data_IF_023069649508
#
_entry.id   IF_023069649508
#
_cell.length_a   1.000
_cell.length_b   1.000
_cell.length_c   1.000
_cell.angle_alpha   90.00
_cell.angle_beta   90.00
_cell.angle_gamma   90.00
#
_symmetry.space_group_name_H-M   'P 1'
#
loop_
_entity.id
_entity.type
_entity.pdbx_description
1 polymer ?
#
# COMPACT_ATOMS: atom_id res chain seq x y z
N UNK A 1 -61.70 23.13 16.52
CA UNK A 1 -60.48 22.14 17.48
C UNK A 1 -61.01 20.78 16.37
N UNK A 2 -60.22 20.80 15.16
CA UNK A 2 -59.46 20.33 14.22
C UNK A 2 -58.14 19.53 14.52
N UNK A 3 -57.72 18.48 15.89
CA UNK A 3 -56.40 17.86 15.80
C UNK A 3 -56.39 16.88 14.77
N UNK A 4 -55.37 17.29 13.81
CA UNK A 4 -54.89 16.78 12.45
C UNK A 4 -53.97 15.58 13.31
N UNK A 5 -54.09 13.93 13.68
CA UNK A 5 -53.20 13.24 13.65
C UNK A 5 -52.27 13.06 12.66
N UNK A 6 -51.14 14.09 12.76
CA UNK A 6 -49.66 13.31 11.45
C UNK A 6 -49.76 12.02 11.66
N UNK A 7 -49.91 10.72 10.97
CA UNK A 7 -49.45 9.70 11.13
C UNK A 7 -47.83 9.52 11.26
N UNK A 8 -46.67 9.35 11.88
CA UNK A 8 -45.48 9.67 12.18
C UNK A 8 -45.12 8.19 11.53
N UNK A 9 -44.62 8.19 10.02
CA UNK A 9 -43.79 7.07 9.94
C UNK A 9 -42.76 6.77 10.46
N UNK A 10 -42.70 5.19 11.02
CA UNK A 10 -41.85 4.70 11.74
C UNK A 10 -40.65 4.14 11.18
N UNK A 11 -39.51 4.76 11.52
CA UNK A 11 -38.28 4.05 10.65
C UNK A 11 -38.44 2.80 10.88
N UNK A 12 -37.48 2.28 10.45
CA UNK A 12 -37.47 0.73 10.90
C UNK A 12 -36.32 0.23 11.66
N UNK A 13 -36.37 1.27 12.71
CA UNK A 13 -35.68 1.13 13.74
C UNK A 13 -36.30 1.42 15.01
N UNK A 14 -37.66 1.45 15.03
CA UNK A 14 -38.65 2.35 15.70
C UNK A 14 -38.61 3.55 16.31
N UNK A 15 -37.66 4.53 15.34
CA UNK A 15 -37.61 6.19 16.18
C UNK A 15 -38.12 7.01 15.39
N UNK A 16 -39.01 7.70 15.55
CA UNK A 16 -40.07 8.63 15.29
C UNK A 16 -39.59 9.19 14.08
N UNK A 17 -39.77 9.21 12.83
CA UNK A 17 -39.00 10.23 11.64
C UNK A 17 -39.45 11.83 12.04
N UNK A 18 -38.44 12.28 12.53
CA UNK A 18 -38.90 13.79 12.90
C UNK A 18 -38.91 14.52 11.62
N UNK A 19 -39.71 14.63 10.64
CA UNK A 19 -40.14 15.58 9.61
C UNK A 19 -38.70 16.78 9.64
N UNK A 20 -37.98 17.01 8.34
CA UNK A 20 -37.00 18.19 8.62
C UNK A 20 -37.71 19.61 8.88
N UNK A 21 -37.37 19.99 9.88
CA UNK A 21 -37.51 21.67 10.10
C UNK A 21 -36.99 22.53 9.31
N UNK A 22 -37.81 22.87 7.99
CA UNK A 22 -37.73 23.81 6.88
C UNK A 22 -36.92 25.26 7.59
N UNK A 23 -38.03 25.57 8.95
CA UNK A 23 -37.80 26.81 9.81
C UNK A 23 -36.58 27.44 9.83
N UNK A 24 -35.49 26.23 10.60
CA UNK A 24 -33.96 26.59 10.64
C UNK A 24 -33.43 26.60 9.45
N UNK A 25 -33.63 26.06 8.45
CA UNK A 25 -32.59 26.08 7.38
C UNK A 25 -33.51 26.49 5.93
N UNK A 26 -33.80 27.79 5.54
CA UNK A 26 -34.80 27.78 4.43
C UNK A 26 -34.12 27.41 3.21
N UNK A 27 -33.02 27.45 3.04
CA UNK A 27 -31.74 27.18 2.09
C UNK A 27 -30.93 25.78 2.15
N UNK A 28 -31.46 25.00 3.39
CA UNK A 28 -30.65 23.78 4.03
C UNK A 28 -30.55 22.60 2.85
N UNK A 29 -29.42 23.01 2.12
CA UNK A 29 -28.68 21.83 1.15
C UNK A 29 -28.84 20.40 2.22
N UNK A 30 -29.64 19.78 1.32
CA UNK A 30 -29.97 18.51 1.83
C UNK A 30 -28.79 17.60 2.21
N UNK A 31 -28.17 17.16 3.02
CA UNK A 31 -27.07 16.49 2.94
C UNK A 31 -27.18 15.31 2.79
N UNK A 32 -27.19 14.94 1.60
CA UNK A 32 -27.17 13.24 1.06
C UNK A 32 -26.37 12.46 1.69
N UNK A 33 -26.44 11.84 3.03
CA UNK A 33 -25.72 11.02 3.92
C UNK A 33 -24.99 10.29 3.14
N UNK A 34 -26.08 9.28 1.90
CA UNK A 34 -25.16 7.84 1.02
C UNK A 34 -23.59 8.15 0.40
N UNK A 35 -23.82 9.75 -0.06
CA UNK A 35 -22.78 10.29 -0.74
C UNK A 35 -21.97 10.51 0.32
N UNK A 36 -22.18 10.89 1.44
CA UNK A 36 -20.82 11.05 2.37
C UNK A 36 -20.24 9.51 2.23
N UNK A 37 -21.41 8.82 3.15
CA UNK A 37 -20.31 7.44 3.22
C UNK A 37 -19.87 6.67 1.84
N UNK A 38 -19.90 7.19 0.39
CA UNK A 38 -19.36 6.72 -0.62
C UNK A 38 -17.74 7.28 -0.60
N UNK A 39 -17.86 9.18 -0.19
CA UNK A 39 -16.78 9.47 -0.37
C UNK A 39 -15.58 8.72 0.46
N UNK A 40 -16.29 8.74 2.03
CA UNK A 40 -15.44 8.00 3.36
C UNK A 40 -14.46 6.60 3.11
N UNK A 41 -15.71 5.75 2.32
CA UNK A 41 -15.11 4.45 1.86
C UNK A 41 -14.42 4.65 0.35
N UNK A 42 -14.40 5.91 -0.42
CA UNK A 42 -13.82 5.92 -1.45
C UNK A 42 -11.88 6.23 -0.47
N UNK A 43 -12.37 6.88 0.35
CA UNK A 43 -10.94 7.70 0.62
C UNK A 43 -10.18 6.12 1.66
N UNK A 44 -10.78 5.41 2.34
CA UNK A 44 -9.93 4.43 3.14
C UNK A 44 -9.68 3.22 1.91
N UNK A 45 -10.57 3.58 0.87
CA UNK A 45 -10.44 2.09 0.09
C UNK A 45 -8.90 2.83 -0.98
N UNK A 46 -8.49 3.87 -1.42
CA UNK A 46 -7.58 4.89 -1.95
C UNK A 46 -6.14 4.97 -0.70
N UNK A 47 -6.23 4.93 0.76
CA UNK A 47 -5.62 4.68 1.59
C UNK A 47 -4.97 3.03 1.62
N UNK A 48 -6.14 2.66 1.94
CA UNK A 48 -5.54 0.94 1.75
C UNK A 48 -4.78 0.56 0.40
N UNK A 49 -4.63 1.37 -0.54
CA UNK A 49 -4.11 1.14 -1.87
C UNK A 49 -2.82 1.89 -1.73
N UNK A 50 -2.37 2.21 -0.40
CA UNK A 50 -0.97 2.98 -0.30
C UNK A 50 -1.08 4.04 -0.87
N UNK A 51 -1.87 4.61 -1.08
CA UNK A 51 -1.94 6.31 -2.03
C UNK A 51 -1.37 7.57 -0.69
N UNK A 52 -0.44 8.37 -0.37
CA UNK A 52 -0.07 9.68 0.01
C UNK A 52 -1.53 10.06 0.44
N UNK A 53 -1.86 10.48 1.49
CA UNK A 53 -3.28 11.68 2.36
C UNK A 53 -3.52 13.36 0.74
N UNK A 54 -2.10 13.76 0.42
CA UNK A 54 -2.27 14.37 -0.11
C UNK A 54 -2.33 14.06 -1.50
N UNK A 55 -2.34 12.59 -2.53
CA UNK A 55 -2.47 12.16 -3.45
C UNK A 55 -4.27 12.02 -3.49
N UNK A 56 -4.72 11.32 -2.38
CA UNK A 56 -6.25 11.62 -2.01
C UNK A 56 -6.95 12.56 -2.42
N UNK A 57 -6.27 13.34 -1.77
CA UNK A 57 -6.84 14.81 -1.75
C UNK A 57 -6.70 15.28 -3.15
N UNK A 58 -5.70 15.28 -3.84
CA UNK A 58 -5.69 15.91 -4.89
C UNK A 58 -6.88 14.90 -6.19
N UNK A 59 -6.83 13.73 -5.49
CA UNK A 59 -7.70 12.97 -6.78
C UNK A 59 -9.16 13.19 -6.68
N UNK A 60 -9.67 13.12 -5.09
CA UNK A 60 -10.72 13.24 -5.14
C UNK A 60 -11.23 14.89 -4.66
N UNK A 61 -10.39 15.96 -5.19
CA UNK A 61 -10.68 17.42 -5.42
C UNK A 61 -11.01 17.71 -3.42
N UNK A 62 -10.66 17.04 -2.93
CA UNK A 62 -10.54 18.07 -1.36
C UNK A 62 -9.46 18.15 -0.33
N UNK A 63 -10.25 19.25 0.53
CA UNK A 63 -8.36 18.93 1.05
C UNK A 63 -7.79 18.20 2.26
N UNK A 64 -6.49 18.08 2.11
CA UNK A 64 -5.32 17.12 3.08
C UNK A 64 -6.24 16.73 4.08
N UNK A 65 -6.46 17.78 4.97
CA UNK A 65 -7.13 17.54 6.52
C UNK A 65 -8.82 17.32 6.52
N UNK A 66 -9.38 17.04 5.63
CA UNK A 66 -10.50 16.48 5.48
C UNK A 66 -10.04 14.69 5.50
N UNK A 67 -9.46 14.10 4.37
CA UNK A 67 -8.82 13.01 4.20
C UNK A 67 -8.19 12.62 5.86
N UNK A 68 -7.29 13.25 6.51
CA UNK A 68 -6.76 13.31 7.63
C UNK A 68 -7.83 13.06 8.51
N UNK A 69 -8.94 13.61 8.60
CA UNK A 69 -10.15 13.39 9.70
C UNK A 69 -10.84 12.09 9.11
N UNK A 70 -10.83 11.74 7.99
CA UNK A 70 -11.93 10.76 7.21
C UNK A 70 -10.70 9.22 8.07
N UNK A 71 -9.88 9.02 7.68
CA UNK A 71 -8.63 8.56 8.42
C UNK A 71 -8.18 7.94 9.44
N UNK A 72 -8.22 9.12 10.58
CA UNK A 72 -8.70 8.89 11.74
C UNK A 72 -9.49 9.05 12.70
N UNK A 73 -10.72 9.15 11.78
CA UNK A 73 -12.11 8.82 13.27
C UNK A 73 -12.30 7.17 13.39
N UNK A 74 -13.00 7.41 14.44
CA UNK A 74 -13.07 6.44 15.00
C UNK A 74 -13.59 4.99 13.83
N UNK A 75 -14.28 5.54 13.33
CA UNK A 75 -15.39 4.82 12.31
C UNK A 75 -14.18 4.21 11.09
N UNK A 76 -13.27 5.55 10.50
CA UNK A 76 -12.13 4.80 9.55
C UNK A 76 -11.31 3.49 10.03
N UNK A 77 -11.00 3.95 11.01
CA UNK A 77 -9.86 3.26 12.50
C UNK A 77 -10.32 1.86 11.77
N UNK A 78 -11.61 1.60 12.04
CA UNK A 78 -12.04 0.25 12.28
C UNK A 78 -12.36 -0.16 11.13
N UNK A 79 -13.10 -0.09 10.43
CA UNK A 79 -12.82 -0.11 9.06
C UNK A 79 -11.80 -0.71 7.74
N UNK A 80 -10.46 0.45 8.35
CA UNK A 80 -9.45 -0.06 8.11
C UNK A 80 -8.41 -1.16 8.45
N UNK A 81 -9.26 -1.49 9.66
CA UNK A 81 -8.53 -2.56 10.38
C UNK A 81 -9.47 -3.65 9.61
N UNK A 82 -10.70 -3.49 9.68
CA UNK A 82 -11.28 -5.04 8.90
C UNK A 82 -10.58 -4.83 7.63
N UNK A 83 -10.60 -4.02 6.92
CA UNK A 83 -9.78 -4.67 5.33
C UNK A 83 -9.10 -4.82 5.28
N UNK A 84 -7.77 -4.53 6.22
CA UNK A 84 -6.55 -4.92 6.46
C UNK A 84 -6.60 -6.74 6.82
N UNK A 85 -7.69 -7.12 7.71
CA UNK A 85 -7.95 -8.33 8.02
C UNK A 85 -8.54 -9.25 7.08
N UNK A 86 -9.30 -8.59 5.98
CA UNK A 86 -9.67 -9.36 4.87
C UNK A 86 -8.53 -9.37 4.11
N UNK A 87 -7.65 -8.41 3.70
CA UNK A 87 -6.20 -8.72 2.86
C UNK A 87 -5.58 -9.74 3.28
N UNK A 88 -5.40 -10.03 4.61
CA UNK A 88 -4.29 -10.37 5.19
C UNK A 88 -4.51 -12.50 5.48
N UNK A 89 -6.08 -12.01 4.98
CA UNK A 89 -7.03 -13.40 4.97
C UNK A 89 -6.46 -14.13 3.46
N UNK A 90 -7.28 -13.24 2.50
CA UNK A 90 -7.09 -13.56 1.38
C UNK A 90 -5.11 -13.72 1.18
N UNK A 91 -4.48 -12.81 1.35
CA UNK A 91 -3.15 -13.58 0.97
C UNK A 91 -2.50 -14.97 1.94
N UNK A 92 -3.22 -15.51 2.78
CA UNK A 92 -2.83 -16.44 3.52
C UNK A 92 -3.79 -17.69 2.35
N UNK A 93 -4.53 -17.59 2.17
CA UNK A 93 -5.19 -18.32 1.24
C UNK A 93 -4.40 -18.42 0.06
N UNK A 94 -4.01 -17.51 -0.39
CA UNK A 94 -3.23 -17.49 -1.99
C UNK A 94 -2.18 -18.18 -1.59
N UNK A 95 -1.51 -17.60 -0.44
CA UNK A 95 0.16 -18.00 0.18
C UNK A 95 0.10 -19.99 -0.16
N UNK A 96 -1.33 -20.34 0.41
CA UNK A 96 -1.28 -21.52 0.93
C UNK A 96 -1.40 -22.17 -0.77
N UNK A 97 -2.23 -21.56 -1.77
CA UNK A 97 -2.64 -21.92 -3.02
C UNK A 97 -0.95 -22.49 -3.75
N UNK A 98 -0.58 -21.07 -3.99
CA UNK A 98 0.95 -21.23 -4.26
C UNK A 98 2.33 -22.26 -3.54
N UNK A 99 1.78 -22.42 -2.57
CA UNK A 99 3.14 -23.36 -1.69
C UNK A 99 2.33 -25.24 -2.08
N UNK A 100 1.37 -25.41 -2.46
CA UNK A 100 0.27 -26.23 -3.18
C UNK A 100 0.71 -26.58 -4.64
N UNK A 101 0.78 -25.65 -5.27
CA UNK A 101 1.37 -25.61 -6.69
C UNK A 101 3.07 -25.64 -6.84
N UNK A 102 3.63 -25.09 -6.00
CA UNK A 102 4.83 -25.45 -5.88
C UNK A 102 5.56 -27.14 -5.21
N UNK A 103 4.91 -27.48 -4.28
CA UNK A 103 5.27 -28.98 -4.16
C UNK A 103 5.04 -30.01 -5.40
N UNK A 104 3.59 -29.19 -6.21
CA UNK A 104 3.41 -30.09 -7.30
C UNK A 104 3.97 -30.14 -8.34
N UNK A 105 4.83 -29.25 -8.54
CA UNK A 105 5.32 -28.65 -9.34
C UNK A 105 7.31 -29.70 -9.45
N UNK A 106 7.40 -29.20 -8.11
CA UNK A 106 8.25 -29.76 -7.49
C UNK A 106 8.28 -31.56 -7.62
N UNK A 107 7.52 -32.41 -7.44
CA UNK A 107 7.28 -33.74 -7.71
C UNK A 107 7.23 -33.48 -9.26
N UNK A 108 6.62 -33.15 -10.07
CA UNK A 108 6.62 -33.05 -11.33
C UNK A 108 8.37 -33.21 -11.92
N UNK A 109 9.14 -32.49 -11.26
CA UNK A 109 10.48 -32.10 -11.76
C UNK A 109 11.19 -33.45 -11.17
N UNK A 110 10.76 -33.72 -9.78
CA UNK A 110 11.50 -35.37 -9.50
C UNK A 110 11.18 -36.30 -10.60
N UNK A 111 9.49 -36.31 -11.04
CA UNK A 111 9.31 -37.67 -11.79
C UNK A 111 10.19 -37.21 -13.20
N UNK A 112 10.44 -36.10 -13.93
CA UNK A 112 11.36 -35.89 -15.37
C UNK A 112 12.52 -36.62 -15.29
N UNK A 113 13.43 -36.29 -13.14
CA UNK A 113 14.64 -36.48 -13.77
C UNK A 113 14.81 -37.98 -13.30
N UNK A 114 13.69 -38.82 -12.50
CA UNK A 114 13.75 -40.25 -11.97
C UNK A 114 13.44 -41.00 -13.63
N UNK A 115 12.96 -40.43 -13.90
CA UNK A 115 12.48 -41.39 -15.82
C UNK A 115 13.07 -41.96 -16.11
N UNK A 116 13.58 -43.66 -16.08
CA UNK A 116 14.41 -44.07 -17.59
C UNK A 116 14.97 -43.58 -18.68
N UNK A 117 16.03 -43.56 -19.04
CA UNK A 117 16.33 -43.11 -20.53
C UNK A 117 15.48 -43.73 -22.03
N UNK A 118 15.39 -45.17 -21.31
CA UNK A 118 14.59 -45.94 -22.31
C UNK A 118 13.54 -45.93 -22.66
N UNK A 119 12.48 -44.57 -21.54
CA UNK A 119 10.84 -45.04 -21.72
C UNK A 119 10.63 -44.10 -23.02
N UNK A 120 11.19 -43.04 -23.29
CA UNK A 120 10.96 -42.31 -24.33
C UNK A 120 10.27 -41.19 -24.37
N UNK A 121 9.71 -41.55 -23.19
CA UNK A 121 8.35 -40.02 -22.93
C UNK A 121 8.94 -38.58 -22.78
N UNK A 122 9.85 -38.81 -22.06
CA UNK A 122 10.50 -37.35 -21.88
C UNK A 122 11.77 -37.10 -22.82
N UNK A 123 11.78 -36.30 -23.62
CA UNK A 123 13.14 -35.62 -24.72
C UNK A 123 14.20 -35.14 -23.54
N UNK A 124 15.57 -35.60 -23.95
CA UNK A 124 16.78 -35.44 -23.07
C UNK A 124 17.14 -33.97 -23.13
N UNK A 125 15.91 -33.15 -24.20
CA UNK A 125 15.99 -31.35 -24.03
C UNK A 125 15.37 -31.12 -23.01
N UNK A 126 14.03 -31.77 -22.98
CA UNK A 126 13.12 -31.33 -21.34
C UNK A 126 14.08 -31.49 -20.21
N UNK A 127 14.88 -32.63 -20.25
CA UNK A 127 15.47 -32.40 -19.00
C UNK A 127 16.88 -31.76 -18.31
N UNK A 128 17.22 -31.70 -19.90
CA UNK A 128 18.40 -30.42 -19.96
C UNK A 128 17.65 -29.27 -19.19
N UNK A 129 16.66 -28.70 -19.65
CA UNK A 129 15.84 -27.27 -19.43
C UNK A 129 15.68 -27.43 -18.28
N UNK A 130 15.00 -28.78 -17.58
CA UNK A 130 14.59 -28.84 -16.44
C UNK A 130 15.93 -28.63 -15.55
N UNK A 131 16.66 -29.61 -15.78
CA UNK A 131 17.97 -29.31 -14.73
C UNK A 131 18.39 -28.05 -14.77
N UNK A 132 18.63 -26.89 -15.96
CA UNK A 132 19.14 -25.49 -15.69
C UNK A 132 18.25 -25.33 -15.31
N UNK A 133 16.59 -25.06 -14.90
CA UNK A 133 15.69 -24.72 -14.14
C UNK A 133 16.42 -24.27 -12.58
N UNK A 134 16.30 -25.87 -12.16
CA UNK A 134 16.54 -26.28 -11.17
C UNK A 134 17.98 -25.84 -10.70
N UNK A 135 19.07 -25.94 -11.78
CA UNK A 135 20.20 -25.53 -11.10
C UNK A 135 20.91 -23.97 -11.01
N UNK A 136 20.11 -23.68 -11.93
CA UNK A 136 20.54 -21.87 -11.70
C UNK A 136 19.36 -20.79 -11.20
N UNK A 137 17.91 -21.72 -11.35
CA UNK A 137 16.94 -20.59 -10.96
C UNK A 137 16.76 -20.73 -9.22
N UNK A 138 16.62 -21.78 -8.84
CA UNK A 138 15.97 -22.70 -7.82
C UNK A 138 16.72 -22.79 -6.37
N UNK A 139 18.43 -23.29 -7.10
CA UNK A 139 19.57 -22.98 -5.95
C UNK A 139 19.97 -22.37 -5.07
N UNK A 140 19.73 -20.75 -5.94
CA UNK A 140 20.80 -19.27 -5.23
C UNK A 140 21.80 -19.49 -6.03
N UNK A 141 22.50 -20.82 -6.44
CA UNK A 141 23.97 -20.64 -7.36
C UNK A 141 24.05 -19.43 -8.29
N UNK A 142 23.19 -18.71 -8.85
CA UNK A 142 23.17 -18.10 -10.25
C UNK A 142 24.39 -17.02 -9.55
N UNK A 143 25.13 -17.27 -10.26
CA UNK A 143 26.82 -16.27 -10.84
C UNK A 143 25.48 -14.62 -11.06
N UNK A 144 26.04 -13.82 -10.22
CA UNK A 144 25.47 -12.51 -10.95
C UNK A 144 25.86 -12.34 -12.24
N UNK A 145 24.90 -12.32 -13.43
CA UNK A 145 25.45 -12.17 -14.84
C UNK A 145 25.63 -10.32 -14.96
N UNK A 146 24.84 -9.30 -14.25
CA UNK A 146 25.06 -7.98 -14.68
C UNK A 146 25.74 -7.34 -13.61
N UNK A 147 26.44 -6.67 -12.96
CA UNK A 147 27.19 -6.08 -12.08
C UNK A 147 26.30 -4.07 -12.94
N UNK A 148 25.16 -3.65 -12.28
CA UNK A 148 25.45 -2.89 -12.76
C UNK A 148 25.58 -1.39 -11.86
N UNK A 149 26.70 -1.13 -11.87
CA UNK A 149 27.71 0.07 -11.39
C UNK A 149 27.05 1.37 -11.44
N UNK A 150 26.49 2.25 -10.99
CA UNK A 150 25.86 3.52 -11.14
C UNK A 150 26.98 3.97 -10.40
N UNK A 151 28.03 4.52 -11.15
CA UNK A 151 28.92 5.63 -10.39
C UNK A 151 28.72 6.60 -10.84
N UNK A 152 28.27 7.63 -10.43
CA UNK A 152 28.15 9.32 -10.38
C UNK A 152 29.48 10.05 -10.23
N UNK A 153 30.02 10.11 -11.54
CA UNK A 153 31.07 11.05 -12.35
C UNK A 153 30.41 12.75 -11.68
N UNK A 154 31.26 13.81 -11.70
CA UNK A 154 30.77 14.36 -11.41
C UNK A 154 32.14 15.56 -11.84
N UNK A 155 32.27 16.45 -12.65
CA UNK A 155 33.38 16.87 -12.82
C UNK A 155 32.60 18.71 -11.90
N UNK A 156 33.07 18.56 -11.17
CA UNK A 156 32.99 19.64 -9.76
C UNK A 156 34.18 20.90 -10.26
N UNK A 157 33.78 22.02 -10.38
CA UNK A 157 34.52 23.44 -10.19
C UNK A 157 34.58 23.70 -8.79
N UNK A 158 36.02 24.21 -8.40
CA UNK A 158 36.60 24.70 -7.26
C UNK A 158 35.73 25.53 -6.57
N UNK A 159 35.16 26.09 -7.07
CA UNK A 159 34.21 26.42 -6.65
C UNK A 159 32.78 25.77 -5.88
N UNK A 160 32.00 25.06 -6.53
CA UNK A 160 30.87 24.04 -6.07
C UNK A 160 31.38 23.24 -5.17
N UNK A 161 32.65 23.06 -5.13
CA UNK A 161 33.65 22.06 -3.96
C UNK A 161 33.68 22.91 -2.58
N UNK A 162 33.90 23.88 -2.88
CA UNK A 162 33.91 25.31 -1.52
C UNK A 162 32.36 25.10 -1.34
N UNK A 163 31.49 25.29 -1.78
CA UNK A 163 30.24 25.52 -1.55
C UNK A 163 29.26 24.16 -1.06
N UNK A 164 29.81 22.67 -1.54
CA UNK A 164 29.53 21.80 -0.83
C UNK A 164 30.28 21.08 0.20
N UNK A 165 31.27 21.55 0.58
CA UNK A 165 32.46 22.09 1.89
C UNK A 165 31.23 23.02 2.93
N UNK A 166 31.16 23.88 2.53
CA UNK A 166 30.19 24.55 3.27
C UNK A 166 29.00 24.23 3.63
N UNK A 167 27.96 23.57 3.00
CA UNK A 167 26.95 22.89 3.18
C UNK A 167 27.21 21.89 3.91
N UNK A 168 28.13 20.58 3.77
CA UNK A 168 28.53 19.93 4.90
C UNK A 168 28.79 20.11 6.13
N UNK A 169 29.29 21.32 6.29
CA UNK A 169 30.00 21.62 7.64
C UNK A 169 29.15 22.30 8.46
N UNK A 170 27.78 23.20 7.17
CA UNK A 170 26.67 23.35 8.13
C UNK A 170 25.85 22.14 8.59
N UNK A 171 25.62 21.13 7.48
CA UNK A 171 24.83 19.93 8.11
C UNK A 171 25.53 19.16 9.09
N UNK A 172 26.86 18.81 9.24
CA UNK A 172 27.57 18.36 10.45
C UNK A 172 27.75 19.03 11.74
N UNK A 173 27.59 20.37 12.06
CA UNK A 173 27.45 21.13 12.46
C UNK A 173 25.82 21.01 13.45
N UNK A 174 25.03 21.29 12.26
CA UNK A 174 23.51 20.85 13.21
C UNK A 174 23.57 19.05 13.45
N UNK A 175 23.93 18.53 13.19
CA UNK A 175 24.05 17.00 13.50
C UNK A 175 25.29 16.84 14.98
N UNK A 176 25.43 17.46 15.58
CA UNK A 176 26.49 17.95 16.26
C UNK A 176 27.76 16.67 16.21
N UNK A 177 28.46 16.81 14.89
CA UNK A 177 29.57 16.01 15.07
C UNK A 177 30.83 17.06 14.98
N UNK A 178 30.16 18.15 15.17
CA UNK A 178 31.49 19.11 15.05
C UNK A 178 31.81 19.71 16.25
N UNK A 179 32.47 19.36 17.52
CA UNK A 179 32.31 20.70 18.54
C UNK A 179 33.32 21.18 18.67
N UNK A 180 33.42 22.69 18.70
CA UNK A 180 34.48 23.48 18.81
C UNK A 180 35.13 23.41 20.06
N UNK A 181 36.37 23.48 20.22
CA UNK A 181 37.00 23.50 21.45
C UNK A 181 37.39 24.46 21.30
N UNK A 182 37.09 25.26 22.23
CA UNK A 182 37.34 26.62 22.62
C UNK A 182 39.15 26.43 23.12
N UNK A 183 40.27 27.22 22.46
CA UNK A 183 42.19 27.27 23.09
C UNK A 183 41.62 27.99 24.07
N UNK A 184 41.51 26.95 24.90
CA UNK A 184 42.12 27.96 26.77
C UNK A 184 43.44 28.29 26.68
N UNK A 185 43.40 29.82 26.48
CA UNK A 185 44.97 30.80 26.77
C UNK A 185 45.43 30.46 27.87
#
# INVERSE_FOLDING_TARGET
MSDGDTQAEQSLYGFPIRDLDRRRNPNGRSVDIKQFYSRQHEIINLDSLGYKGTEIASMLGISPVTVSNALNSTLGKGVKSDVRKTRDEEYEELREDVMELTRKSLKVYHEIFDEPRESGIVSMGMRKATADTVALELSGLRAPTQINTQSVHAHLTIDEIEDLKRRGIAAARANGKIVELEKVN
#
